data_IF_081311586104
#
_entry.id   IF_081311586104
#
_cell.length_a   1.000
_cell.length_b   1.000
_cell.length_c   1.000
_cell.angle_alpha   90.00
_cell.angle_beta   90.00
_cell.angle_gamma   90.00
#
_symmetry.space_group_name_H-M   'P 1'
#
loop_
_entity.id
_entity.type
_entity.pdbx_description
1 polymer ?
#
# COMPACT_ATOMS: atom_id res chain seq x y z
N UNK A 1 -11.33 -0.84 6.31
CA UNK A 1 -11.28 0.22 5.30
C UNK A 1 -11.46 0.06 4.19
N UNK A 2 -11.79 0.70 3.03
CA UNK A 2 -12.30 0.96 1.85
C UNK A 2 -10.75 1.05 1.26
N UNK A 3 -10.90 0.69 -0.25
CA UNK A 3 -9.92 1.01 -1.27
C UNK A 3 -9.72 2.91 -1.40
N UNK A 4 -10.89 3.22 -1.16
CA UNK A 4 -11.56 4.67 -1.41
C UNK A 4 -10.97 5.13 -0.31
N UNK A 5 -11.10 5.01 0.90
CA UNK A 5 -10.77 5.61 2.39
C UNK A 5 -9.22 5.69 2.63
N UNK A 6 -8.67 4.37 1.80
CA UNK A 6 -6.96 3.99 1.88
C UNK A 6 -6.40 5.09 1.06
N UNK A 7 -6.74 5.63 -0.12
CA UNK A 7 -6.17 6.19 -1.28
C UNK A 7 -6.51 7.45 -0.67
N UNK A 8 -7.06 8.38 -0.31
CA UNK A 8 -7.68 9.28 0.26
C UNK A 8 -7.03 9.62 2.12
N UNK A 9 -6.59 8.59 2.73
CA UNK A 9 -5.41 8.76 3.54
C UNK A 9 -4.02 8.87 3.29
N UNK A 10 -3.51 7.98 2.36
CA UNK A 10 -2.53 7.92 1.73
C UNK A 10 -2.24 8.96 0.90
N UNK A 11 -2.82 9.71 0.51
CA UNK A 11 -2.74 11.03 -0.40
C UNK A 11 -2.37 10.34 -2.27
N UNK A 12 -2.98 9.35 -2.28
CA UNK A 12 -2.55 8.26 -3.33
C UNK A 12 -3.82 7.98 -4.34
N UNK A 13 -3.61 8.09 -5.75
CA UNK A 13 -4.32 7.66 -6.56
C UNK A 13 -5.33 6.57 -5.82
N UNK A 14 -7.03 6.44 -6.47
CA UNK A 14 -7.76 4.61 -6.24
C UNK A 14 -7.12 4.09 -6.88
N UNK A 15 -7.26 4.29 -8.04
CA UNK A 15 -6.66 3.62 -9.24
C UNK A 15 -4.91 2.91 -9.23
N UNK A 16 -4.05 3.48 -8.23
CA UNK A 16 -3.08 3.29 -7.87
C UNK A 16 -2.91 2.09 -6.84
N UNK A 17 -3.94 2.47 -5.59
CA UNK A 17 -3.96 1.30 -4.71
C UNK A 17 -4.91 0.58 -5.50
N UNK A 18 -5.49 0.43 -6.18
CA UNK A 18 -5.74 -1.13 -6.71
C UNK A 18 -4.86 -1.89 -7.77
N UNK A 19 -4.17 -0.88 -8.33
CA UNK A 19 -3.04 -1.51 -8.54
C UNK A 19 -1.49 -2.55 -7.85
N UNK A 20 -1.89 -1.55 -6.67
CA UNK A 20 -0.49 -2.07 -5.69
C UNK A 20 -1.42 -3.81 -4.76
N UNK A 21 -2.97 -3.96 -4.80
CA UNK A 21 -3.16 -4.67 -4.30
C UNK A 21 -3.86 -5.74 -5.61
N UNK A 22 -2.96 -5.71 -6.80
CA UNK A 22 -3.29 -6.68 -7.68
C UNK A 22 -1.76 -8.00 -8.13
N UNK A 23 -2.18 -9.03 -8.26
CA UNK A 23 -1.13 -10.16 -8.25
C UNK A 23 -0.20 -9.27 -9.41
N UNK A 24 -0.06 -9.02 -10.39
CA UNK A 24 0.21 -8.14 -11.92
C UNK A 24 1.15 -7.05 -11.07
N UNK A 25 1.11 -6.48 -10.16
CA UNK A 25 1.51 -5.32 -10.09
C UNK A 25 2.83 -4.95 -8.88
N UNK A 26 2.58 -6.64 -8.57
CA UNK A 26 3.86 -6.61 -6.78
C UNK A 26 4.99 -5.93 -6.71
N UNK A 27 5.27 -5.31 -8.03
CA UNK A 27 7.23 -4.75 -8.52
C UNK A 27 7.02 -3.29 -8.73
N UNK A 28 5.85 -2.86 -8.52
CA UNK A 28 6.48 -1.56 -9.29
C UNK A 28 6.29 -0.23 -8.72
N UNK A 29 5.82 -0.52 -7.20
CA UNK A 29 5.92 1.08 -6.59
C UNK A 29 7.14 0.96 -5.46
N UNK A 30 7.50 2.09 -4.83
CA UNK A 30 8.15 2.83 -4.01
C UNK A 30 7.89 2.06 -2.72
N UNK A 31 9.52 2.11 -1.88
CA UNK A 31 9.52 2.12 -0.86
C UNK A 31 8.84 3.05 0.40
N UNK A 32 8.80 4.43 -0.48
CA UNK A 32 8.02 5.46 0.44
C UNK A 32 6.23 5.62 0.21
N UNK A 33 5.76 4.80 -1.41
CA UNK A 33 4.68 4.30 -1.16
C UNK A 33 4.26 3.23 -0.13
N UNK A 34 5.28 2.72 0.53
CA UNK A 34 4.77 1.30 1.65
C UNK A 34 4.68 1.91 2.22
N UNK A 35 5.67 2.93 2.70
CA UNK A 35 5.65 3.87 4.40
C UNK A 35 4.43 4.58 4.29
N UNK A 36 3.62 4.96 3.01
CA UNK A 36 2.71 6.10 3.54
C UNK A 36 1.27 5.61 3.65
N UNK A 37 1.44 4.39 3.25
CA UNK A 37 0.36 3.25 3.56
C UNK A 37 0.17 2.68 4.56
N UNK A 38 1.43 2.24 5.10
CA UNK A 38 1.38 1.57 6.58
C UNK A 38 1.38 3.10 7.51
N UNK A 39 1.40 4.41 7.39
CA UNK A 39 1.04 5.36 7.83
C UNK A 39 -0.55 5.45 8.38
N UNK A 40 -0.98 5.40 6.60
CA UNK A 40 -2.78 5.73 6.73
C UNK A 40 -3.39 4.35 7.01
N UNK A 41 -2.69 3.56 7.33
CA UNK A 41 -2.88 2.30 7.60
C UNK A 41 -3.03 2.28 9.89
N UNK A 42 -2.01 3.15 10.13
CA UNK A 42 -1.82 2.93 11.41
C UNK A 42 -1.05 1.37 11.94
N UNK A 43 0.22 0.81 11.02
CA UNK A 43 0.49 -0.02 11.43
C UNK A 43 2.06 0.07 11.27
N UNK A 44 2.91 -0.96 11.73
CA UNK A 44 4.27 -0.90 11.67
C UNK A 44 4.33 -1.38 9.98
N UNK A 45 5.55 -0.53 9.16
CA UNK A 45 5.80 -1.03 7.65
C UNK A 45 5.83 -2.01 7.72
N UNK A 46 6.77 -2.98 8.65
CA UNK A 46 7.09 -4.55 8.55
C UNK A 46 5.90 -5.61 8.76
N UNK A 47 5.45 -4.98 8.67
CA UNK A 47 3.88 -5.91 9.01
C UNK A 47 3.58 -6.34 7.20
N UNK A 48 3.84 -5.49 6.47
CA UNK A 48 3.48 -5.24 5.22
C UNK A 48 4.31 -6.16 3.94
N UNK A 49 5.28 -6.89 4.77
CA UNK A 49 6.41 -7.67 4.06
C UNK A 49 5.96 -9.09 4.92
N UNK A 50 5.94 -9.85 3.84
CA UNK A 50 6.01 -11.27 3.62
C UNK A 50 7.43 -12.21 3.68
N UNK A 51 7.83 -11.87 5.27
CA UNK A 51 9.29 -13.09 4.75
C UNK A 51 9.35 -14.35 4.23
N UNK A 52 9.74 -14.93 3.13
CA UNK A 52 9.63 -16.18 2.56
C UNK A 52 10.83 -16.72 3.14
N UNK A 53 11.02 -18.17 3.56
CA UNK A 53 12.30 -18.75 4.30
C UNK A 53 12.48 -19.58 3.09
#
# INVERSE_FOLDING_TARGET
>A
MTQAELAEKADLNHDYIRQIESEKVANTFSVQTLYDISLALDVEVGLLFKLEK
#
